data_IF_231866422457
#
_entry.id   IF_231866422457
#
_cell.length_a   1.000
_cell.length_b   1.000
_cell.length_c   1.000
_cell.angle_alpha   90.00
_cell.angle_beta   90.00
_cell.angle_gamma   90.00
#
_symmetry.space_group_name_H-M   'P 1'
#
loop_
_entity.id
_entity.type
_entity.pdbx_description
1 polymer ?
#
# COMPACT_ATOMS: atom_id res chain seq x y z
N UNK A 1 16.36 5.47 31.60
CA UNK A 1 14.51 5.39 31.63
C UNK A 1 14.96 6.79 31.12
N UNK A 2 14.92 7.81 31.84
CA UNK A 2 14.92 9.20 30.97
C UNK A 2 15.49 9.25 29.43
N UNK A 3 16.70 8.72 29.01
CA UNK A 3 16.87 8.84 27.75
C UNK A 3 16.04 8.27 26.62
N UNK A 4 15.22 6.91 27.10
CA UNK A 4 14.22 6.28 26.28
C UNK A 4 13.42 7.10 25.97
N UNK A 5 12.72 7.67 27.07
CA UNK A 5 11.40 8.61 26.66
C UNK A 5 11.49 9.24 25.95
N UNK A 6 13.20 10.19 26.04
CA UNK A 6 13.22 11.42 25.13
C UNK A 6 13.49 10.83 23.65
N UNK A 7 14.02 9.57 23.21
CA UNK A 7 13.99 9.13 21.98
C UNK A 7 12.92 8.59 21.31
N UNK A 8 12.08 8.11 21.97
CA UNK A 8 10.69 7.87 21.92
C UNK A 8 9.88 9.33 21.44
N UNK A 9 9.72 9.89 21.96
CA UNK A 9 9.20 11.22 21.82
C UNK A 9 9.68 11.70 20.91
N UNK A 10 10.97 12.01 20.70
CA UNK A 10 11.49 12.54 19.19
C UNK A 10 11.02 11.98 17.94
N UNK A 11 10.86 10.59 18.08
CA UNK A 11 10.32 10.00 16.88
C UNK A 11 8.82 9.83 17.11
N UNK A 12 7.82 9.60 17.49
CA UNK A 12 6.80 10.31 17.31
C UNK A 12 6.53 11.51 17.15
N UNK A 13 7.25 13.12 17.40
CA UNK A 13 7.32 13.72 17.07
C UNK A 13 7.72 14.55 15.75
N UNK A 14 8.65 13.39 14.91
CA UNK A 14 9.01 13.39 13.82
C UNK A 14 8.22 12.96 12.76
N UNK A 15 7.25 11.83 13.58
CA UNK A 15 6.00 11.27 12.64
C UNK A 15 5.14 12.32 12.63
N UNK A 16 4.93 13.03 13.14
CA UNK A 16 3.59 14.00 13.68
C UNK A 16 4.55 15.10 12.58
N UNK A 17 5.14 15.60 12.74
CA UNK A 17 6.05 16.67 11.76
C UNK A 17 5.57 16.20 10.01
N UNK A 18 6.55 14.47 10.41
CA UNK A 18 5.82 13.90 8.62
C UNK A 18 4.30 14.38 8.04
N UNK A 19 3.63 13.83 9.05
CA UNK A 19 2.59 13.91 8.70
C UNK A 19 1.81 15.34 8.41
N UNK A 20 2.09 16.28 8.95
CA UNK A 20 1.53 17.58 8.82
C UNK A 20 2.14 17.92 7.41
N UNK A 21 3.59 17.77 6.95
CA UNK A 21 4.23 17.67 5.77
C UNK A 21 3.72 17.27 4.67
N UNK A 22 3.03 16.16 4.63
CA UNK A 22 2.66 15.37 3.72
C UNK A 22 0.63 15.62 3.49
N UNK A 23 0.04 16.56 4.61
CA UNK A 23 -1.05 16.92 4.55
C UNK A 23 -0.97 18.38 4.02
N UNK A 24 0.04 19.13 4.27
CA UNK A 24 0.18 20.35 4.00
C UNK A 24 0.51 20.05 2.18
N UNK A 25 1.54 19.07 1.90
CA UNK A 25 1.88 18.85 0.50
C UNK A 25 1.04 18.69 -0.54
N UNK A 26 -0.15 17.68 0.17
CA UNK A 26 -1.32 17.18 -0.28
C UNK A 26 -2.01 18.49 -0.66
N UNK A 27 -2.56 19.53 0.12
CA UNK A 27 -3.60 20.47 0.03
C UNK A 27 -2.80 21.07 -0.97
N UNK A 28 -1.16 21.09 -0.50
CA UNK A 28 -0.99 22.35 -1.51
C UNK A 28 -0.73 21.67 -3.68
N UNK A 29 -0.89 19.90 -3.81
CA UNK A 29 -1.37 19.73 -5.14
C UNK A 29 -2.62 19.87 -5.55
N UNK A 30 -3.71 19.83 -4.80
CA UNK A 30 -4.96 20.56 -5.36
C UNK A 30 -4.79 21.53 -5.70
N UNK A 31 -4.29 22.76 -6.21
CA UNK A 31 -3.91 24.00 -6.62
C UNK A 31 -2.82 23.78 -8.00
N UNK A 32 -3.08 23.86 -8.97
CA UNK A 32 -2.43 24.33 -10.16
C UNK A 32 -1.16 25.04 -9.62
N UNK A 33 -1.56 26.57 -9.42
CA UNK A 33 -0.24 27.13 -8.95
C UNK A 33 0.46 26.61 -7.95
N UNK A 34 0.37 26.05 -6.91
CA UNK A 34 1.25 25.57 -5.86
C UNK A 34 1.52 23.82 -6.09
N UNK A 35 0.97 23.37 -6.82
CA UNK A 35 1.59 21.95 -7.31
C UNK A 35 2.70 21.39 -6.96
N UNK A 36 3.68 22.23 -7.89
CA UNK A 36 4.91 22.19 -7.92
C UNK A 36 6.13 22.14 -6.28
N UNK A 37 5.56 23.14 -5.58
CA UNK A 37 6.16 22.99 -4.17
C UNK A 37 5.27 22.13 -3.01
N UNK A 38 3.87 21.82 -3.54
CA UNK A 38 3.42 20.46 -2.88
C UNK A 38 3.68 19.45 -2.84
N UNK A 39 4.38 18.97 -4.01
CA UNK A 39 5.06 17.32 -4.07
C UNK A 39 6.75 17.61 -3.44
N UNK A 40 6.95 18.70 -3.13
CA UNK A 40 8.33 19.08 -2.36
C UNK A 40 8.07 18.82 -1.10
N UNK A 41 7.27 19.29 -0.24
CA UNK A 41 7.13 19.50 1.09
C UNK A 41 6.70 17.63 1.27
N UNK A 42 5.61 16.78 0.37
CA UNK A 42 5.50 15.69 0.59
C UNK A 42 7.30 15.07 0.59
N UNK A 43 7.34 15.20 -0.12
CA UNK A 43 9.30 14.51 -0.52
C UNK A 43 9.49 14.79 0.97
N UNK A 44 9.85 16.19 1.79
CA UNK A 44 10.75 16.18 2.74
C UNK A 44 10.02 15.76 4.23
N UNK A 45 8.61 15.91 3.94
CA UNK A 45 8.06 14.32 4.49
C UNK A 45 8.21 13.03 4.62
N UNK A 46 8.19 12.41 3.76
CA UNK A 46 8.78 11.17 3.16
C UNK A 46 10.53 11.08 4.05
N UNK A 47 11.67 12.25 3.71
CA UNK A 47 12.91 12.01 4.32
C UNK A 47 12.72 11.87 5.99
N UNK A 48 11.87 13.04 6.25
CA UNK A 48 11.32 12.75 8.15
C UNK A 48 11.60 11.56 8.34
N UNK A 49 10.10 11.20 8.26
CA UNK A 49 9.69 9.51 8.33
C UNK A 49 10.92 8.80 8.51
N UNK A 50 11.26 8.37 6.79
CA UNK A 50 12.24 7.31 6.68
C UNK A 50 13.49 7.37 7.88
N UNK A 51 13.76 8.48 7.43
CA UNK A 51 15.52 9.01 8.58
C UNK A 51 15.18 8.83 9.82
N UNK A 52 13.96 9.00 10.92
CA UNK A 52 13.85 8.98 11.95
C UNK A 52 13.59 7.58 12.39
N UNK A 53 12.86 6.72 11.37
CA UNK A 53 12.97 5.33 11.85
C UNK A 53 14.01 4.72 11.86
N UNK A 54 15.34 4.70 11.26
CA UNK A 54 16.22 4.41 12.13
C UNK A 54 16.95 4.05 13.12
N UNK A 55 16.47 5.42 13.83
CA UNK A 55 16.72 5.81 15.88
C UNK A 55 15.58 4.40 16.51
N UNK A 56 14.73 4.03 15.66
CA UNK A 56 13.37 3.06 16.33
C UNK A 56 14.32 2.15 17.27
N UNK A 57 14.29 2.25 19.02
CA UNK A 57 14.51 1.29 19.63
C UNK A 57 14.55 -0.62 19.02
N UNK A 58 15.75 -1.22 19.64
CA UNK A 58 15.63 -2.22 18.91
C UNK A 58 15.76 -2.85 17.29
N UNK A 59 16.46 -1.62 16.60
CA UNK A 59 16.46 -1.84 15.22
C UNK A 59 17.57 -2.65 14.75
N UNK A 60 17.36 -3.11 14.02
CA UNK A 60 18.49 -4.72 13.47
C UNK A 60 18.79 -4.31 11.87
N UNK A 61 19.58 -5.41 11.25
CA UNK A 61 19.55 -5.53 10.18
C UNK A 61 19.96 -4.06 9.21
N UNK A 62 20.97 -2.95 9.46
CA UNK A 62 20.72 -1.80 8.77
C UNK A 62 21.24 -2.18 7.58
N UNK A 63 22.20 -2.94 7.35
CA UNK A 63 22.51 -2.97 6.01
C UNK A 63 21.15 -3.58 5.03
N UNK A 64 21.09 -4.60 5.20
CA UNK A 64 19.55 -4.89 4.43
C UNK A 64 18.54 -3.75 4.18
N UNK A 65 18.24 -2.96 5.30
CA UNK A 65 17.64 -1.54 5.34
C UNK A 65 17.72 -0.83 3.92
N UNK A 66 19.28 -0.77 4.82
CA UNK A 66 20.27 0.23 3.27
C UNK A 66 20.02 -0.35 1.81
N UNK A 67 20.27 -1.53 1.97
CA UNK A 67 20.60 -2.44 0.79
C UNK A 67 18.68 -2.20 -0.11
N UNK A 68 17.73 -2.65 0.50
CA UNK A 68 16.32 -2.15 0.15
C UNK A 68 16.29 -1.01 -0.59
N UNK A 69 16.57 0.06 0.34
CA UNK A 69 16.04 1.53 -0.12
C UNK A 69 16.56 1.66 -1.22
N UNK A 70 18.24 1.34 -1.06
CA UNK A 70 18.88 1.63 -2.31
C UNK A 70 18.43 1.14 -3.58
N UNK A 71 18.14 -0.07 -3.33
CA UNK A 71 18.17 -1.16 -5.07
C UNK A 71 16.70 -0.56 -5.08
N UNK A 72 15.32 -0.87 -4.07
CA UNK A 72 13.90 -0.15 -4.98
C UNK A 72 14.03 1.45 -4.72
N UNK A 73 14.97 2.71 -4.68
CA UNK A 73 14.93 3.63 -4.78
C UNK A 73 15.32 4.31 -5.58
N UNK A 74 16.58 3.48 -6.23
CA UNK A 74 17.60 3.52 -7.34
C UNK A 74 16.64 3.31 -8.80
N UNK A 75 15.70 1.91 -8.37
CA UNK A 75 15.44 1.45 -9.70
C UNK A 75 14.28 2.39 -10.35
N UNK A 76 13.11 2.88 -9.38
CA UNK A 76 12.32 3.55 -9.34
C UNK A 76 12.55 4.71 -9.65
N UNK A 77 13.92 5.53 -9.19
CA UNK A 77 14.04 6.86 -9.68
C UNK A 77 14.73 7.06 -11.48
N UNK A 78 15.30 5.88 -11.31
CA UNK A 78 15.69 5.16 -13.05
C UNK A 78 14.32 5.25 -13.66
N UNK A 79 13.50 4.10 -13.84
CA UNK A 79 12.62 4.01 -14.49
C UNK A 79 11.63 5.39 -14.65
N UNK A 80 11.20 5.75 -13.13
CA UNK A 80 10.47 6.60 -13.46
C UNK A 80 11.01 8.42 -13.96
N UNK A 81 12.31 8.22 -13.89
CA UNK A 81 12.72 9.26 -15.00
C UNK A 81 12.70 9.32 -16.18
N UNK A 82 12.80 7.63 -16.94
CA UNK A 82 13.03 7.53 -18.28
C UNK A 82 11.55 7.18 -19.02
N UNK A 83 10.50 6.70 -18.13
CA UNK A 83 9.48 6.46 -19.10
C UNK A 83 8.88 8.24 -19.97
N UNK A 84 8.35 7.79 -21.17
CA UNK A 84 7.85 8.73 -21.96
C UNK A 84 6.31 9.03 -20.96
N UNK A 85 6.18 10.73 -21.02
CA UNK A 85 4.81 11.40 -20.65
C UNK A 85 3.32 10.68 -20.73
N UNK A 86 3.63 9.93 -22.40
CA UNK A 86 2.46 8.66 -22.26
C UNK A 86 2.33 7.56 -21.82
N UNK A 87 3.54 7.04 -21.34
CA UNK A 87 3.40 6.19 -20.52
C UNK A 87 3.45 6.34 -18.60
N UNK A 88 2.87 7.58 -18.75
CA UNK A 88 3.17 8.07 -16.78
C UNK A 88 1.69 6.67 -16.69
N UNK A 89 0.68 6.71 -16.87
CA UNK A 89 -0.91 6.16 -16.11
C UNK A 89 -0.07 4.62 -16.11
N UNK A 90 0.24 4.24 -16.73
CA UNK A 90 1.16 2.22 -15.92
C UNK A 90 2.21 2.55 -15.07
N UNK A 91 3.21 3.75 -15.26
CA UNK A 91 4.29 3.56 -13.92
C UNK A 91 3.61 4.16 -12.56
N UNK A 92 2.44 4.89 -12.64
CA UNK A 92 1.52 5.09 -11.28
C UNK A 92 0.88 3.84 -11.26
N UNK A 93 0.23 2.64 -12.07
CA UNK A 93 -0.48 1.40 -11.61
C UNK A 93 1.33 0.83 -11.02
N UNK A 94 2.23 0.68 -11.79
CA UNK A 94 3.23 -0.30 -11.45
C UNK A 94 3.86 0.23 -9.47
N UNK A 95 4.13 1.52 -9.37
CA UNK A 95 4.37 1.93 -7.85
C UNK A 95 3.38 1.87 -6.91
N UNK A 96 1.95 2.34 -7.06
CA UNK A 96 1.02 2.35 -6.48
C UNK A 96 0.43 0.74 -6.09
N UNK A 97 1.30 -0.12 -7.24
CA UNK A 97 0.85 -1.85 -6.54
C UNK A 97 2.01 -2.28 -5.56
N UNK A 98 3.41 -1.81 -6.14
CA UNK A 98 4.08 -1.86 -5.23
C UNK A 98 4.36 -1.35 -3.46
N UNK A 99 3.42 -0.57 -3.58
CA UNK A 99 3.18 -0.11 -2.39
C UNK A 99 2.20 -0.71 -1.31
N UNK A 100 0.93 -1.31 -2.45
CA UNK A 100 0.03 -2.51 -1.64
C UNK A 100 0.72 -3.61 -1.43
N UNK A 101 1.85 -3.64 -1.99
CA UNK A 101 2.98 -5.16 -1.88
C UNK A 101 3.58 -5.12 -0.61
N UNK A 102 4.40 -3.41 -0.41
CA UNK A 102 4.65 -3.09 0.79
C UNK A 102 4.03 -3.22 2.08
N UNK A 103 2.59 -2.83 2.05
CA UNK A 103 1.71 -3.22 2.98
C UNK A 103 1.32 -4.99 3.06
N UNK A 104 1.58 -5.42 1.98
CA UNK A 104 0.66 -6.68 2.32
C UNK A 104 1.75 -7.48 2.76
N UNK A 105 3.39 -6.95 2.09
CA UNK A 105 4.52 -7.78 3.13
C UNK A 105 4.95 -7.83 4.90
N UNK A 106 4.07 -6.39 5.20
CA UNK A 106 4.16 -5.94 6.77
C UNK A 106 3.27 -7.14 7.15
N UNK A 107 1.97 -6.85 6.50
CA UNK A 107 1.14 -7.81 7.47
C UNK A 107 1.19 -9.20 7.42
N UNK A 108 2.55 -9.58 6.26
CA UNK A 108 2.57 -11.47 6.26
C UNK A 108 3.44 -11.08 7.34
N UNK A 109 4.68 -10.50 7.33
CA UNK A 109 5.81 -10.81 8.62
C UNK A 109 5.25 -10.36 10.18
N UNK A 110 4.24 -9.76 10.40
CA UNK A 110 3.16 -9.61 11.72
C UNK A 110 2.50 -10.84 11.91
N UNK A 111 1.68 -11.87 10.88
CA UNK A 111 1.20 -12.69 10.43
C UNK A 111 1.61 -14.30 11.13
N UNK A 112 3.23 -14.16 10.48
CA UNK A 112 4.23 -15.13 10.29
C UNK A 112 4.50 -15.37 11.34
N UNK A 113 4.61 -13.84 12.32
CA UNK A 113 5.56 -14.09 13.89
C UNK A 113 4.51 -15.01 14.69
N UNK A 114 3.06 -14.70 14.44
CA UNK A 114 2.20 -15.29 15.32
C UNK A 114 2.21 -14.69 16.67
N UNK A 115 2.66 -13.55 16.40
CA UNK A 115 2.46 -12.97 18.51
C UNK A 115 1.21 -12.73 18.53
N UNK A 116 0.45 -12.83 19.73
CA UNK A 116 -0.79 -12.08 19.92
C UNK A 116 -0.92 -10.81 20.03
N UNK A 117 -1.19 -9.59 19.06
CA UNK A 117 -1.40 -8.87 19.02
C UNK A 117 -2.44 -7.96 19.73
N UNK A 118 -3.42 -8.69 19.95
CA UNK A 118 -4.94 -8.69 20.41
C UNK A 118 -5.80 -8.50 19.34
N UNK A 119 -7.10 -8.67 19.63
CA UNK A 119 -8.20 -9.09 18.68
C UNK A 119 -8.42 -7.70 17.38
N UNK A 120 -7.91 -6.62 17.77
CA UNK A 120 -8.18 -5.04 17.31
C UNK A 120 -7.09 -5.41 15.73
N UNK A 121 -5.73 -5.47 16.17
CA UNK A 121 -4.63 -5.70 15.45
C UNK A 121 -4.03 -6.96 14.69
N UNK A 122 -4.77 -7.69 15.25
CA UNK A 122 -5.48 -8.94 14.37
C UNK A 122 -6.15 -8.84 12.97
N UNK A 123 -7.20 -8.13 13.75
CA UNK A 123 -8.01 -7.90 12.35
C UNK A 123 -7.68 -6.48 11.27
N UNK A 124 -6.65 -5.74 11.95
CA UNK A 124 -5.98 -4.76 10.99
C UNK A 124 -5.37 -5.53 10.41
N UNK A 125 -4.26 -6.19 10.58
CA UNK A 125 -3.45 -7.01 9.83
C UNK A 125 -3.87 -7.58 8.61
N UNK A 126 -5.15 -8.49 9.15
CA UNK A 126 -5.65 -9.37 7.59
C UNK A 126 -6.32 -8.20 6.71
N UNK A 127 -6.92 -7.58 7.34
CA UNK A 127 -7.21 -6.80 6.44
C UNK A 127 -6.56 -5.53 5.34
N UNK A 128 -5.69 -5.02 5.99
CA UNK A 128 -4.79 -4.36 5.19
C UNK A 128 -3.51 -5.22 4.79
N UNK A 129 -3.25 -6.39 4.83
CA UNK A 129 -2.83 -7.73 4.05
C UNK A 129 -3.74 -7.62 3.06
N UNK A 130 -4.80 -7.83 3.13
CA UNK A 130 -6.28 -8.35 2.04
C UNK A 130 -6.53 -7.52 0.87
N UNK A 131 -6.28 -6.21 1.26
CA UNK A 131 -6.79 -4.73 0.58
C UNK A 131 -5.07 -4.43 -0.16
N UNK A 132 -3.74 -4.78 0.30
CA UNK A 132 -2.58 -4.44 -0.17
C UNK A 132 -2.03 -5.87 -0.88
N UNK A 133 -2.53 -6.96 -1.10
CA UNK A 133 -2.09 -8.32 -1.56
C UNK A 133 -3.14 -7.78 -3.20
N UNK A 134 -4.64 -7.37 -3.09
CA UNK A 134 -5.21 -7.46 -3.92
C UNK A 134 -4.93 -5.89 -4.61
N UNK A 135 -5.02 -5.10 -4.00
CA UNK A 135 -3.95 -3.76 -4.93
C UNK A 135 -2.84 -4.26 -5.56
N UNK A 136 -1.99 -4.70 -5.08
CA UNK A 136 -0.26 -5.03 -5.40
C UNK A 136 -1.03 -6.04 -6.62
N UNK A 137 -1.75 -7.20 -6.68
CA UNK A 137 -1.66 -7.92 -8.61
C UNK A 137 -2.92 -7.46 -8.91
N UNK A 138 -3.77 -6.67 -8.40
CA UNK A 138 -4.37 -5.79 -9.35
C UNK A 138 -3.80 -4.65 -10.34
N UNK A 139 -2.84 -4.43 -9.73
CA UNK A 139 -1.81 -3.04 -10.33
C UNK A 139 -0.93 -3.45 -11.40
N UNK A 140 -0.60 -4.24 -11.06
CA UNK A 140 0.23 -5.35 -11.79
C UNK A 140 -0.52 -5.98 -13.21
N UNK A 141 -1.65 -6.28 -13.22
CA UNK A 141 -3.00 -6.35 -14.03
C UNK A 141 -2.94 -4.98 -14.70
N UNK A 142 -3.06 -4.17 -14.58
CA UNK A 142 -3.40 -2.68 -15.12
C UNK A 142 -2.23 -2.11 -15.99
N UNK A 143 -0.71 -2.14 -15.24
CA UNK A 143 0.61 -2.11 -15.64
C UNK A 143 0.76 -2.66 -16.84
N UNK A 144 0.56 -4.41 -16.85
CA UNK A 144 0.42 -5.33 -18.15
C UNK A 144 -0.21 -4.64 -19.10
N UNK A 145 -1.58 -4.12 -19.17
CA UNK A 145 -2.69 -4.25 -19.70
C UNK A 145 -2.04 -2.79 -20.40
N UNK A 146 -1.35 -1.55 -20.10
CA UNK A 146 -1.26 -0.58 -20.57
C UNK A 146 -0.21 -0.41 -21.54
N UNK A 147 1.12 -1.38 -20.62
CA UNK A 147 2.10 -1.08 -21.23
C UNK A 147 2.14 -2.24 -22.57
N UNK A 148 0.93 -3.01 -22.91
CA UNK A 148 1.07 -3.69 -24.15
C UNK A 148 1.09 -5.18 -24.05
N UNK A 149 1.67 -5.65 -22.90
CA UNK A 149 2.05 -6.93 -22.58
C UNK A 149 0.69 -7.42 -22.43
N UNK A 150 0.00 -7.34 -21.82
CA UNK A 150 -1.26 -7.90 -21.79
C UNK A 150 -2.30 -7.22 -23.07
N UNK A 151 -2.49 -7.53 -23.76
CA UNK A 151 -3.85 -6.89 -25.25
C UNK A 151 -4.81 -7.26 -25.12
N UNK A 152 -5.92 -8.46 -24.40
CA UNK A 152 -6.85 -8.63 -24.81
C UNK A 152 -7.48 -8.63 -23.15
N UNK A 153 -8.88 -8.46 -23.19
CA UNK A 153 -9.36 -8.11 -21.54
C UNK A 153 -9.81 -9.93 -21.87
N UNK A 154 -9.98 -10.36 -20.68
CA UNK A 154 -9.59 -11.79 -20.39
C UNK A 154 -11.29 -11.76 -19.62
N UNK A 155 -12.29 -12.17 -20.13
CA UNK A 155 -13.77 -12.42 -19.72
C UNK A 155 -14.26 -14.03 -19.59
N UNK A 156 -14.85 -14.26 -18.92
CA UNK A 156 -14.96 -15.75 -18.54
C UNK A 156 -16.38 -15.80 -18.08
N UNK A 157 -17.53 -17.37 -18.28
CA UNK A 157 -18.55 -17.56 -17.50
C UNK A 157 -18.59 -17.74 -16.36
N UNK A 158 -19.27 -17.27 -15.34
CA UNK A 158 -18.80 -17.54 -13.91
C UNK A 158 -18.09 -16.45 -12.93
N UNK A 159 -17.38 -15.76 -13.87
CA UNK A 159 -16.30 -15.09 -13.18
C UNK A 159 -16.67 -14.45 -12.15
N UNK A 160 -18.20 -13.26 -11.88
CA UNK A 160 -18.65 -12.82 -10.39
C UNK A 160 -18.50 -13.97 -9.61
N UNK A 161 -19.24 -14.84 -9.69
CA UNK A 161 -19.13 -16.36 -8.93
C UNK A 161 -17.74 -16.81 -8.18
N UNK A 162 -17.06 -16.75 -9.01
CA UNK A 162 -15.71 -16.73 -8.75
C UNK A 162 -15.31 -15.86 -7.87
N UNK A 163 -15.13 -14.98 -8.21
CA UNK A 163 -14.65 -13.08 -7.18
C UNK A 163 -15.21 -13.32 -6.06
N UNK A 164 -16.63 -13.43 -6.40
CA UNK A 164 -17.10 -13.72 -4.73
C UNK A 164 -16.91 -15.06 -3.83
N UNK A 165 -16.53 -16.58 -4.78
CA UNK A 165 -15.73 -17.05 -3.98
C UNK A 165 -14.77 -16.96 -3.29
N UNK A 166 -13.68 -16.44 -3.79
CA UNK A 166 -12.52 -16.02 -3.44
C UNK A 166 -12.49 -15.33 -1.92
N UNK A 167 -13.31 -14.49 -2.60
CA UNK A 167 -13.64 -13.26 -1.66
C UNK A 167 -14.64 -13.36 -0.05
N UNK A 168 -15.32 -14.79 -0.15
CA UNK A 168 -16.03 -15.27 1.06
C UNK A 168 -14.79 -16.31 1.59
N UNK A 169 -13.72 -16.32 0.85
CA UNK A 169 -12.63 -17.73 1.32
C UNK A 169 -11.21 -17.06 1.84
N UNK A 170 -10.98 -15.53 1.32
CA UNK A 170 -10.16 -14.71 1.91
C UNK A 170 -10.52 -14.58 3.31
N UNK A 171 -12.10 -13.66 3.87
CA UNK A 171 -12.44 -13.18 4.61
C UNK A 171 -12.34 -14.50 5.59
N UNK A 172 -12.87 -16.01 5.45
CA UNK A 172 -12.94 -17.24 6.46
C UNK A 172 -11.23 -17.30 6.65
N UNK A 173 -10.39 -17.19 5.37
CA UNK A 173 -8.84 -17.81 6.46
C UNK A 173 -8.94 -16.45 7.21
N UNK A 174 -9.35 -15.51 7.13
CA UNK A 174 -8.84 -13.83 7.63
C UNK A 174 -9.19 -14.13 9.17
N UNK A 175 -10.72 -15.03 9.36
CA UNK A 175 -11.48 -15.09 10.31
C UNK A 175 -10.86 -16.09 11.09
N UNK A 176 -10.23 -17.45 10.50
CA UNK A 176 -9.55 -18.41 11.26
C UNK A 176 -7.64 -17.74 11.87
N UNK A 177 -7.53 -17.05 11.09
CA UNK A 177 -5.74 -16.55 11.53
C UNK A 177 -5.77 -15.65 12.51
N UNK A 178 -7.75 -14.74 12.60
CA UNK A 178 -7.65 -13.95 13.89
C UNK A 178 -8.20 -14.46 14.85
N UNK A 179 -8.35 -15.88 15.16
CA UNK A 179 -9.10 -17.03 15.92
C UNK A 179 -8.54 -17.54 16.69
N UNK A 180 -7.75 -18.14 15.62
CA UNK A 180 -7.05 -19.35 15.97
C UNK A 180 -5.45 -19.27 15.92
N UNK A 181 -4.92 -17.82 15.44
CA UNK A 181 -3.45 -17.40 15.57
C UNK A 181 -2.80 -18.37 14.78
N UNK A 182 -3.46 -19.13 13.49
CA UNK A 182 -3.28 -20.03 12.61
C UNK A 182 -1.45 -19.99 11.82
N UNK A 183 -1.19 -21.06 11.66
CA UNK A 183 0.03 -21.62 11.32
C UNK A 183 0.61 -20.70 10.13
N UNK A 184 1.80 -20.72 9.36
CA UNK A 184 2.21 -20.39 8.45
C UNK A 184 1.49 -20.97 7.08
N UNK A 185 0.86 -21.68 7.22
CA UNK A 185 0.23 -22.83 5.54
C UNK A 185 -1.16 -22.07 5.54
N UNK A 186 -1.69 -21.21 7.06
CA UNK A 186 -2.79 -20.82 6.48
C UNK A 186 -2.43 -19.26 5.90
N UNK A 187 -1.83 -18.60 6.79
CA UNK A 187 -1.32 -17.27 6.62
C UNK A 187 -1.13 -17.29 4.97
N UNK A 188 -0.23 -18.40 4.31
CA UNK A 188 0.37 -18.55 3.08
C UNK A 188 -1.01 -18.33 2.05
N UNK A 189 -1.72 -19.61 2.07
CA UNK A 189 -3.01 -19.68 1.81
C UNK A 189 -3.78 -18.18 1.14
N UNK A 190 -3.94 -17.66 2.68
CA UNK A 190 -4.82 -16.31 2.55
C UNK A 190 -4.37 -15.34 1.42
N UNK A 191 -2.94 -15.05 1.65
CA UNK A 191 -2.35 -14.14 0.56
C UNK A 191 -2.21 -14.72 -0.63
N UNK A 192 -2.15 -15.82 -0.77
CA UNK A 192 -2.48 -17.01 -2.43
C UNK A 192 -3.56 -15.96 -3.08
N UNK A 193 -4.27 -16.44 -2.26
CA UNK A 193 -6.75 -16.21 -2.45
C UNK A 193 -6.38 -14.32 -2.81
N UNK A 194 -5.78 -13.99 -2.08
CA UNK A 194 -5.64 -12.28 -2.04
C UNK A 194 -5.33 -12.10 -3.25
N UNK A 195 -3.88 -12.44 -3.61
CA UNK A 195 -3.17 -11.93 -5.24
C UNK A 195 -4.04 -12.62 -6.08
N UNK A 196 -4.82 -14.04 -5.97
CA UNK A 196 -5.74 -14.35 -7.11
C UNK A 196 -6.62 -13.20 -6.98
N UNK A 197 -7.41 -12.83 -6.37
CA UNK A 197 -8.31 -11.74 -6.30
C UNK A 197 -8.14 -10.17 -6.70
N UNK A 198 -6.95 -9.85 -6.73
CA UNK A 198 -6.80 -8.64 -7.73
C UNK A 198 -6.31 -8.65 -9.12
N UNK A 199 -5.75 -10.02 -9.15
CA UNK A 199 -5.92 -10.58 -11.05
C UNK A 199 -7.78 -10.74 -11.51
N UNK A 200 -8.29 -11.13 -10.61
CA UNK A 200 -8.85 -12.05 -11.55
C UNK A 200 -10.44 -10.99 -11.65
N UNK A 201 -10.10 -9.87 -10.46
CA UNK A 201 -11.03 -8.64 -10.58
C UNK A 201 -10.67 -7.63 -11.53
N UNK A 202 -9.05 -7.20 -12.05
CA UNK A 202 -8.92 -6.03 -12.53
C UNK A 202 -8.80 -7.25 -14.39
N UNK A 203 -8.99 -8.58 -14.29
CA UNK A 203 -8.79 -9.16 -15.67
C UNK A 203 -9.67 -8.58 -16.98
N UNK A 204 -11.35 -8.61 -16.27
CA UNK A 204 -12.34 -7.76 -17.27
C UNK A 204 -12.16 -6.48 -17.97
N UNK A 205 -11.74 -5.84 -16.77
CA UNK A 205 -11.73 -4.32 -17.13
C UNK A 205 -10.43 -4.12 -17.94
N UNK A 206 -11.41 -2.86 -18.98
CA UNK A 206 -10.84 -2.51 -20.50
C UNK A 206 -9.59 -1.59 -20.17
N UNK A 207 -9.04 -1.36 -21.36
CA UNK A 207 -7.73 -0.50 -21.44
C UNK A 207 -7.96 0.92 -21.27
N UNK A 208 -9.53 1.25 -21.68
CA UNK A 208 -10.29 2.56 -21.48
C UNK A 208 -10.24 2.89 -20.36
N UNK A 209 -10.98 1.83 -19.30
CA UNK A 209 -11.52 1.96 -17.69
C UNK A 209 -10.28 2.13 -16.85
N UNK A 210 -9.22 1.62 -17.69
CA UNK A 210 -7.60 1.21 -16.28
C UNK A 210 -7.32 2.66 -15.98
N UNK A 211 -7.74 4.07 -16.06
CA UNK A 211 -7.32 5.39 -14.74
C UNK A 211 -8.33 5.12 -13.73
N UNK A 212 -9.29 4.97 -14.01
CA UNK A 212 -10.05 4.76 -12.83
C UNK A 212 -10.06 3.37 -11.49
N UNK A 213 -9.67 2.55 -12.05
CA UNK A 213 -9.21 1.24 -11.77
C UNK A 213 -8.15 1.76 -10.72
N UNK A 214 -6.85 1.90 -11.47
CA UNK A 214 -5.93 2.37 -10.81
C UNK A 214 -5.99 3.73 -9.84
N UNK A 215 -6.69 4.32 -10.46
CA UNK A 215 -7.16 5.64 -8.80
C UNK A 215 -8.21 4.45 -7.57
N UNK A 216 -8.65 3.64 -8.04
CA UNK A 216 -9.41 2.49 -7.14
C UNK A 216 -8.21 2.17 -5.94
N UNK A 217 -7.09 1.13 -7.06
CA UNK A 217 -6.39 0.54 -6.12
C UNK A 217 -5.64 1.87 -5.29
N UNK A 218 -5.08 2.97 -5.55
CA UNK A 218 -4.74 3.77 -5.06
C UNK A 218 -5.21 4.22 -3.49
N UNK A 219 -6.54 4.34 -3.71
CA UNK A 219 -7.04 4.23 -2.39
C UNK A 219 -7.16 3.19 -1.48
N UNK A 220 -7.17 2.30 -2.45
CA UNK A 220 -7.21 0.72 -1.61
C UNK A 220 -5.78 0.44 -0.92
N UNK A 221 -4.75 1.02 -1.57
CA UNK A 221 -3.51 0.73 -0.87
C UNK A 221 -3.21 2.20 0.00
N UNK A 222 -3.52 3.21 0.08
CA UNK A 222 -3.61 4.09 1.15
C UNK A 222 -4.33 3.10 2.40
N UNK A 223 -5.67 2.96 2.50
CA UNK A 223 -6.39 2.44 3.00
C UNK A 223 -5.10 1.37 3.80
N UNK A 224 -4.36 0.51 3.30
CA UNK A 224 -4.12 -1.13 3.68
C UNK A 224 -2.48 -0.82 4.34
N UNK A 225 -1.92 1.27 4.18
CA UNK A 225 -0.95 1.26 4.75
C UNK A 225 -1.60 1.77 6.05
N UNK A 226 -3.04 2.28 6.47
CA UNK A 226 -3.19 3.19 7.30
C UNK A 226 -3.69 1.86 7.92
N UNK A 227 -4.08 0.54 7.32
CA UNK A 227 -4.40 -0.45 8.67
C UNK A 227 -3.03 -1.11 9.37
N UNK A 228 -2.21 -1.16 8.50
CA UNK A 228 -0.58 -1.71 8.89
C UNK A 228 0.30 -0.48 9.94
N UNK A 229 -0.03 0.58 9.35
CA UNK A 229 0.01 1.60 10.39
C UNK A 229 -0.36 1.52 12.06
N UNK A 230 -1.64 1.11 12.12
CA UNK A 230 -2.12 0.67 13.46
C UNK A 230 -1.63 -0.18 13.78
N UNK A 231 -1.51 -1.60 12.90
CA UNK A 231 -0.48 -2.47 13.52
C UNK A 231 0.53 -2.33 14.36
N UNK A 232 1.57 -1.76 13.61
CA UNK A 232 2.97 -1.21 13.65
C UNK A 232 3.13 0.15 14.76
N UNK A 233 1.55 0.47 15.27
CA UNK A 233 1.66 1.72 15.89
C UNK A 233 2.20 3.14 15.54
N UNK A 234 2.52 3.13 14.18
CA UNK A 234 3.31 4.00 13.56
C UNK A 234 2.00 4.96 13.15
N UNK A 235 2.41 6.63 13.72
CA UNK A 235 1.26 7.42 13.29
C UNK A 235 1.86 7.83 11.58
N UNK A 236 2.84 8.08 11.33
CA UNK A 236 3.33 8.55 10.22
C UNK A 236 2.43 8.14 8.91
N UNK A 237 2.41 6.58 8.79
CA UNK A 237 1.54 5.58 8.59
C UNK A 237 0.05 5.72 8.46
N UNK A 238 -0.08 5.47 9.41
CA UNK A 238 -1.63 6.18 9.91
C UNK A 238 -2.22 7.21 9.12
N UNK A 239 -1.89 8.42 9.10
CA UNK A 239 -2.27 9.82 8.83
C UNK A 239 -2.04 9.45 7.23
N UNK A 240 -0.55 9.46 6.30
CA UNK A 240 -0.50 9.36 5.56
C UNK A 240 -1.27 8.38 4.49
N UNK A 241 -1.64 6.90 5.23
CA UNK A 241 -2.20 5.94 4.99
C UNK A 241 -4.34 6.60 4.81
N UNK A 242 -4.57 7.04 5.25
CA UNK A 242 -5.72 7.65 5.56
C UNK A 242 -6.06 8.61 4.77
N UNK A 243 -5.18 9.84 4.47
CA UNK A 243 -5.68 10.88 3.90
C UNK A 243 -5.20 10.32 2.19
N UNK A 244 -3.98 9.32 1.99
CA UNK A 244 -4.36 9.46 0.77
C UNK A 244 -5.51 8.06 0.41
N UNK A 245 -6.44 7.18 1.02
CA UNK A 245 -7.12 6.66 0.65
C UNK A 245 -8.24 7.26 0.30
N UNK A 246 -8.74 8.19 1.86
CA UNK A 246 -9.70 9.28 1.59
C UNK A 246 -9.72 9.88 -0.18
N UNK A 247 -8.52 10.37 0.00
CA UNK A 247 -8.61 11.24 -1.36
C UNK A 247 -8.67 10.74 -2.66
N UNK A 248 -8.29 9.36 -2.82
CA UNK A 248 -8.28 8.76 -3.81
C UNK A 248 -9.56 7.80 -4.14
N UNK A 249 -10.18 7.44 -2.87
CA UNK A 249 -11.74 7.22 -2.85
C UNK A 249 -12.71 8.19 -3.88
N UNK A 250 -12.45 9.59 -3.40
CA UNK A 250 -13.53 10.71 -3.69
C UNK A 250 -12.81 11.20 -5.41
N UNK A 251 -11.23 11.11 -5.48
CA UNK A 251 -10.40 10.65 -7.25
C UNK A 251 -11.24 9.88 -8.22
N UNK A 252 -11.41 8.74 -7.28
CA UNK A 252 -12.11 7.71 -8.13
C UNK A 252 -13.49 8.06 -8.45
N UNK A 253 -14.33 8.68 -7.62
CA UNK A 253 -15.56 9.09 -7.64
C UNK A 253 -15.83 10.30 -8.77
N UNK A 254 -14.68 11.13 -9.20
CA UNK A 254 -14.66 12.13 -9.62
C UNK A 254 -14.20 12.22 -11.63
N UNK A 255 -13.23 10.83 -11.48
CA UNK A 255 -12.68 10.61 -12.64
C UNK A 255 -13.87 8.99 -12.99
N UNK A 256 -14.57 8.58 -12.97
CA UNK A 256 -16.06 7.73 -12.88
C UNK A 256 -16.84 8.57 -13.25
N UNK A 257 -17.25 9.54 -13.41
CA UNK A 257 -18.60 10.87 -13.52
C UNK A 257 -18.13 11.35 -14.98
#
# INVERSE_FOLDING_TARGET
MSDFLTLRGLIEACYFLAAILFIFGLKRMSSPVTARGGIIWAGAGMLVATLVTFLYPGMDNYLLMMAGIAIGGIAAYVSGKKVAMTDMPQMIALYNGMGGGAAAAIAAVELFGGADHGLTFSILAVLGGLIGAVSFSGSLIAFAKLQGLMKTTVRFGGQQALNMLLLIAALVLAGIIVVQHSGASTVTIFFVVALIIGITMTLPIGGADMPVVISLYNALTGLAVAFEGFVLQNAAMIIAGTVVGAAGTLLTQLMAK
#
